data_IF_053149384922
#
_entry.id   IF_053149384922
#
_cell.length_a   1.000
_cell.length_b   1.000
_cell.length_c   1.000
_cell.angle_alpha   90.00
_cell.angle_beta   90.00
_cell.angle_gamma   90.00
#
_symmetry.space_group_name_H-M   'P 1'
#
loop_
_entity.id
_entity.type
_entity.pdbx_description
1 polymer ?
#
# COMPACT_ATOMS: atom_id res chain seq x y z
N UNK A 1 -19.42 -5.16 -6.64
CA UNK A 1 -17.75 -4.88 -6.49
C UNK A 1 -17.54 -3.97 -5.75
N UNK A 2 -16.58 -4.15 -4.80
CA UNK A 2 -15.80 -2.80 -4.27
C UNK A 2 -15.08 -2.09 -4.98
N UNK A 3 -15.19 -1.21 -5.03
CA UNK A 3 -14.00 0.28 -5.66
C UNK A 3 -12.29 -0.65 -4.87
N UNK A 4 -11.72 -0.32 -6.09
CA UNK A 4 -10.56 -1.22 -5.50
C UNK A 4 -9.27 0.27 -5.06
N UNK A 5 -9.23 0.84 -4.13
CA UNK A 5 -7.31 1.42 -3.89
C UNK A 5 -5.94 0.67 -3.78
N UNK A 6 -5.79 1.04 -4.91
CA UNK A 6 -4.17 0.46 -5.25
C UNK A 6 -3.55 1.02 -5.21
N UNK A 7 -2.23 0.64 -4.90
CA UNK A 7 -0.98 1.10 -4.66
C UNK A 7 0.59 0.38 -4.13
N UNK A 8 1.10 1.17 -3.14
CA UNK A 8 2.07 0.23 -2.81
C UNK A 8 2.23 0.74 -0.95
N UNK A 9 2.47 -0.56 -0.26
CA UNK A 9 2.80 -0.69 0.92
C UNK A 9 4.92 -0.72 1.23
N UNK A 10 4.75 0.14 1.70
CA UNK A 10 6.73 0.88 2.15
C UNK A 10 6.60 0.18 3.35
N UNK A 11 7.88 -0.72 3.97
CA UNK A 11 7.70 -1.59 5.22
C UNK A 11 9.42 -1.05 5.20
N UNK A 12 9.67 -0.29 6.68
CA UNK A 12 11.11 -0.25 6.68
C UNK A 12 11.13 -0.92 8.43
N UNK A 13 12.17 -1.32 8.41
CA UNK A 13 12.44 -1.46 10.18
C UNK A 13 14.16 -2.55 10.20
N UNK A 14 14.09 -3.36 11.17
CA UNK A 14 15.41 -4.43 11.32
C UNK A 14 14.74 -5.36 11.05
N UNK A 15 15.50 -6.60 10.96
CA UNK A 15 15.16 -7.90 9.52
C UNK A 15 13.82 -8.76 10.16
N UNK A 16 14.13 -9.12 11.59
CA UNK A 16 13.18 -9.79 12.34
C UNK A 16 11.73 -8.74 12.79
N UNK A 17 11.57 -7.46 12.41
CA UNK A 17 10.36 -6.81 12.53
C UNK A 17 9.52 -6.64 11.03
N UNK A 18 10.44 -6.94 10.06
CA UNK A 18 10.01 -6.49 8.69
C UNK A 18 9.23 -7.94 8.48
N UNK A 19 10.15 -8.93 8.41
CA UNK A 19 9.73 -10.59 8.35
C UNK A 19 9.01 -10.90 9.31
N UNK A 20 8.49 -10.51 10.44
CA UNK A 20 7.16 -10.50 10.83
C UNK A 20 6.12 -10.05 10.51
N UNK A 21 6.15 -8.81 10.38
CA UNK A 21 5.28 -7.84 9.19
C UNK A 21 4.63 -8.42 8.59
N UNK A 22 5.41 -8.49 7.41
CA UNK A 22 5.22 -9.64 6.16
C UNK A 22 4.58 -11.16 6.25
N UNK A 23 5.26 -11.31 6.92
CA UNK A 23 4.70 -12.66 7.04
C UNK A 23 2.77 -12.37 7.55
N UNK A 24 2.53 -11.45 8.64
CA UNK A 24 1.46 -11.08 9.17
C UNK A 24 0.63 -10.81 8.22
N UNK A 25 1.01 -9.73 7.09
CA UNK A 25 0.41 -9.23 5.85
C UNK A 25 0.05 -10.20 5.32
N UNK A 26 0.79 -11.43 4.90
CA UNK A 26 0.95 -11.98 3.87
C UNK A 26 0.08 -13.13 4.03
N UNK A 27 0.34 -13.53 5.77
CA UNK A 27 -1.01 -14.72 5.67
C UNK A 27 -2.45 -14.83 5.57
N UNK A 28 -3.07 -13.63 5.17
CA UNK A 28 -4.41 -13.24 5.12
C UNK A 28 -4.91 -13.92 3.79
N UNK A 29 -3.90 -13.90 2.50
CA UNK A 29 -4.59 -14.35 1.58
C UNK A 29 -4.46 -15.80 1.09
N UNK A 30 -4.20 -16.37 2.65
CA UNK A 30 -4.50 -17.73 2.18
C UNK A 30 -4.73 -19.14 1.15
N UNK A 31 -2.73 -18.76 0.59
CA UNK A 31 -2.48 -20.00 -0.19
C UNK A 31 -1.78 -21.26 0.31
N UNK A 32 -2.15 -21.08 1.78
CA UNK A 32 -2.36 -22.77 2.35
C UNK A 32 -3.40 -23.14 2.03
N UNK A 33 -4.85 -23.10 1.82
CA UNK A 33 -5.98 -23.46 2.00
C UNK A 33 -6.57 -23.50 3.44
N UNK A 34 -6.46 -22.59 4.41
CA UNK A 34 -6.77 -22.17 5.59
C UNK A 34 -7.65 -21.35 5.59
N UNK A 35 -8.89 -21.01 6.33
CA UNK A 35 -9.47 -19.81 6.15
C UNK A 35 -8.34 -18.64 6.35
N UNK A 36 -8.71 -17.43 5.71
CA UNK A 36 -7.41 -16.31 5.83
C UNK A 36 -7.89 -15.73 7.21
N UNK A 37 -6.02 -15.69 8.06
CA UNK A 37 -6.42 -14.70 9.15
C UNK A 37 -6.67 -13.64 8.95
N UNK A 38 -7.44 -13.09 9.31
CA UNK A 38 -8.08 -12.44 9.52
C UNK A 38 -7.88 -11.55 10.36
N UNK A 39 -7.14 -11.84 11.15
CA UNK A 39 -6.13 -10.70 12.40
C UNK A 39 -5.58 -9.70 11.36
N UNK A 40 -5.61 -9.45 10.59
CA UNK A 40 -4.63 -8.24 9.67
C UNK A 40 -5.14 -7.43 8.94
N UNK A 41 -5.55 -6.10 7.99
CA UNK A 41 -5.76 -5.14 7.38
C UNK A 41 -6.99 -6.26 6.49
N UNK A 42 -8.56 -6.54 7.38
CA UNK A 42 -9.31 -6.71 6.02
C UNK A 42 -9.62 -6.62 5.41
N UNK A 43 -10.11 -7.30 4.36
CA UNK A 43 -10.10 -6.59 2.66
C UNK A 43 -9.19 -6.14 2.25
N UNK A 44 -7.97 -6.62 2.15
CA UNK A 44 -6.93 -6.25 1.78
C UNK A 44 -6.21 -7.08 0.65
N UNK A 45 -5.26 -6.84 -0.33
CA UNK A 45 -5.05 -8.56 -1.28
C UNK A 45 -3.78 -7.63 -1.41
N UNK A 46 -2.53 -9.09 -1.74
CA UNK A 46 -1.82 -8.28 -2.38
C UNK A 46 -1.13 -9.20 -3.38
N UNK A 47 -0.09 -8.70 -4.53
CA UNK A 47 0.08 -9.29 -5.88
C UNK A 47 1.31 -9.41 -5.92
N UNK A 48 2.09 -9.49 -4.85
CA UNK A 48 3.46 -9.95 -4.37
C UNK A 48 3.57 -11.40 -3.89
N UNK A 49 4.83 -12.11 -4.22
CA UNK A 49 5.22 -13.54 -3.37
C UNK A 49 6.25 -12.93 -2.51
N UNK A 50 5.52 -13.73 -1.52
CA UNK A 50 5.52 -13.53 0.06
C UNK A 50 7.79 -14.29 0.37
N UNK A 51 7.49 -14.76 -0.41
CA UNK A 51 8.78 -15.95 -0.76
C UNK A 51 10.03 -14.96 -0.98
N UNK A 52 9.49 -14.14 -2.52
CA UNK A 52 10.32 -13.04 -3.04
C UNK A 52 10.46 -11.75 -1.98
N UNK A 53 9.76 -11.35 -1.39
CA UNK A 53 9.70 -10.55 -0.33
C UNK A 53 10.96 -10.60 0.49
N UNK A 54 10.69 -11.88 1.14
CA UNK A 54 11.57 -12.39 2.57
C UNK A 54 13.11 -12.33 1.93
N UNK A 55 13.30 -12.92 0.60
CA UNK A 55 14.43 -13.05 0.16
C UNK A 55 14.96 -11.80 0.40
N UNK A 56 14.11 -10.39 -0.26
CA UNK A 56 14.97 -9.28 -0.57
C UNK A 56 15.31 -8.46 0.84
N UNK A 57 14.51 -8.87 1.65
CA UNK A 57 14.55 -8.50 3.55
C UNK A 57 16.10 -8.95 3.99
N UNK A 58 16.21 -10.98 3.29
CA UNK A 58 17.55 -10.98 4.02
C UNK A 58 18.71 -10.81 3.49
N UNK A 59 18.17 -10.40 2.03
CA UNK A 59 19.83 -10.35 1.12
C UNK A 59 20.03 -8.74 1.48
N UNK A 60 19.46 -7.75 1.76
CA UNK A 60 19.66 -6.17 2.45
C UNK A 60 20.45 -6.47 3.78
N UNK A 61 19.83 -7.70 4.73
CA UNK A 61 20.51 -7.81 5.87
C UNK A 61 21.59 -8.98 6.11
N UNK A 62 21.71 -9.76 5.04
CA UNK A 62 22.95 -10.69 4.91
C UNK A 62 24.75 -9.94 5.72
N UNK A 63 24.80 -8.92 5.43
CA UNK A 63 26.10 -8.78 6.32
C UNK A 63 26.14 -8.52 7.78
N UNK A 64 24.85 -8.16 8.38
CA UNK A 64 24.89 -7.50 9.67
C UNK A 64 23.09 -8.26 10.08
N UNK A 65 22.96 -9.05 9.98
CA UNK A 65 21.28 -9.62 10.32
C UNK A 65 20.74 -9.29 11.60
N UNK A 66 21.60 -8.74 12.62
CA UNK A 66 20.45 -8.34 13.94
C UNK A 66 20.50 -6.86 14.04
N UNK A 67 21.55 -6.05 13.24
CA UNK A 67 21.12 -4.74 13.25
C UNK A 67 21.20 -4.12 11.46
N UNK A 68 21.00 -4.35 10.70
CA UNK A 68 20.66 -3.82 9.59
C UNK A 68 19.01 -3.55 9.62
N UNK A 69 18.71 -2.41 8.72
CA UNK A 69 17.95 -1.82 8.52
C UNK A 69 17.26 -2.63 7.05
N UNK A 70 16.00 -3.05 6.51
CA UNK A 70 15.59 -3.47 5.59
C UNK A 70 14.55 -2.70 5.45
N UNK A 71 14.13 -2.36 3.69
CA UNK A 71 13.00 -1.75 3.41
C UNK A 71 12.68 -2.83 2.13
N UNK A 72 11.43 -2.74 2.22
CA UNK A 72 10.26 -3.60 1.02
C UNK A 72 9.24 -2.50 0.82
N UNK A 73 8.96 -2.94 -0.38
CA UNK A 73 8.14 -2.23 -0.85
C UNK A 73 7.29 -3.44 -1.78
N UNK A 74 6.01 -3.07 -1.70
CA UNK A 74 5.15 -4.29 -2.97
C UNK A 74 3.46 -4.12 -2.47
N UNK A 75 3.21 -4.16 -3.99
CA UNK A 75 2.17 -3.80 -4.52
C UNK A 75 0.81 -4.38 -3.42
N UNK A 76 -0.15 -3.38 -3.37
CA UNK A 76 -1.08 -3.90 -2.62
C UNK A 76 -3.10 -3.20 -3.41
N UNK A 77 -3.94 -4.06 -3.13
CA UNK A 77 -5.02 -3.52 -3.18
C UNK A 77 -5.98 -3.83 -1.90
N UNK A 78 -6.65 -2.30 -1.52
CA UNK A 78 -7.76 -2.08 -0.39
C UNK A 78 -8.99 -2.06 -0.64
N UNK A 79 -9.98 -2.92 -0.38
CA UNK A 79 -11.35 -2.44 -0.46
C UNK A 79 -11.97 -0.85 -0.39
N UNK A 80 -12.27 -0.34 -0.97
CA UNK A 80 -12.51 1.37 -1.25
C UNK A 80 -11.64 1.93 -0.53
N UNK A 81 -10.79 1.99 0.36
CA UNK A 81 -9.84 2.67 0.96
C UNK A 81 -9.07 2.11 1.82
N UNK A 82 -7.41 2.33 2.05
CA UNK A 82 -6.80 2.06 2.63
C UNK A 82 -6.74 2.39 3.74
N UNK A 83 -7.01 3.68 4.08
CA UNK A 83 -7.30 4.00 6.30
C UNK A 83 -8.03 3.13 6.50
N UNK A 84 -9.62 3.41 6.01
CA UNK A 84 -10.67 1.81 6.47
C UNK A 84 -10.59 1.20 6.60
N UNK A 85 -9.60 -0.30 5.54
CA UNK A 85 -9.18 -1.27 6.07
C UNK A 85 -7.84 -1.65 7.25
N UNK A 86 -6.86 -0.45 7.58
CA UNK A 86 -5.79 -0.66 8.00
C UNK A 86 -5.86 0.00 9.73
N UNK A 87 -7.06 0.86 9.35
CA UNK A 87 -7.32 2.20 10.49
C UNK A 87 -8.56 2.10 11.67
N UNK A 88 -9.35 2.23 10.33
CA UNK A 88 -10.93 2.45 10.68
C UNK A 88 -11.77 1.20 9.95
N UNK A 89 -12.90 1.63 10.73
CA UNK A 89 -14.06 0.76 10.06
C UNK A 89 -13.47 -0.79 10.41
N UNK A 90 -12.76 -1.46 9.86
CA UNK A 90 -12.83 -2.96 10.13
C UNK A 90 -12.38 -3.54 11.13
N UNK A 91 -10.73 -3.00 11.39
CA UNK A 91 -10.28 -3.46 12.34
C UNK A 91 -11.46 -3.40 13.95
N UNK A 92 -12.24 -2.24 14.22
CA UNK A 92 -12.97 -2.20 15.21
C UNK A 92 -14.28 -3.06 15.16
N UNK A 93 -14.63 -3.75 14.03
CA UNK A 93 -16.03 -4.65 13.75
C UNK A 93 -15.53 -6.20 14.24
N UNK A 94 -14.34 -6.15 14.00
CA UNK A 94 -13.16 -7.43 13.78
C UNK A 94 -12.48 -8.07 14.86
N UNK A 95 -12.66 -8.02 16.20
CA UNK A 95 -11.81 -8.26 17.68
C UNK A 95 -10.48 -9.23 16.82
N UNK A 96 -10.39 -9.82 16.02
CA UNK A 96 -9.52 -10.81 15.90
C UNK A 96 -8.14 -9.79 14.58
N UNK A 97 -8.61 -8.49 14.09
CA UNK A 97 -8.02 -7.51 13.19
C UNK A 97 -7.14 -6.38 14.46
N UNK A 98 -6.03 -6.16 13.59
CA UNK A 98 -5.36 -5.43 14.61
C UNK A 98 -5.28 -4.14 13.71
N UNK A 99 -4.81 -3.10 14.25
CA UNK A 99 -4.37 -1.98 13.58
C UNK A 99 -3.23 -1.53 12.99
N UNK A 100 -2.96 -0.76 11.53
CA UNK A 100 -1.68 -0.83 11.59
C UNK A 100 -0.44 0.11 12.43
N UNK A 101 -1.18 0.74 13.47
CA UNK A 101 -0.51 1.42 14.45
C UNK A 101 0.18 0.48 15.76
N UNK A 102 -0.95 -0.63 15.42
CA UNK A 102 -0.39 -1.25 16.59
C UNK A 102 0.64 -2.53 15.92
N UNK A 103 0.32 -2.99 14.95
CA UNK A 103 1.34 -3.85 13.61
C UNK A 103 2.77 -3.25 13.68
N UNK A 104 3.02 -1.68 13.61
CA UNK A 104 3.77 -0.95 13.59
C UNK A 104 4.88 -1.33 14.62
N UNK A 105 4.09 -1.04 16.07
CA UNK A 105 4.82 -0.83 17.16
C UNK A 105 5.44 -2.89 17.96
N UNK A 106 4.49 -3.70 17.31
CA UNK A 106 4.13 -5.45 18.08
C UNK A 106 5.60 -5.18 17.14
N UNK A 107 6.04 -5.04 15.92
CA UNK A 107 7.02 -5.70 14.77
C UNK A 107 7.92 -4.75 15.43
N UNK A 108 8.24 -3.30 15.32
CA UNK A 108 8.78 -2.72 15.66
C UNK A 108 9.38 -1.84 14.13
N UNK A 109 8.58 -1.78 13.33
CA UNK A 109 8.21 -1.30 11.86
C UNK A 109 7.54 -0.02 11.83
N UNK A 110 8.39 0.58 10.61
CA UNK A 110 7.54 1.81 10.02
C UNK A 110 7.15 1.48 8.83
N UNK A 111 6.09 1.89 8.39
CA UNK A 111 5.11 1.57 7.32
C UNK A 111 4.15 2.63 6.53
N UNK A 112 4.39 2.86 5.20
CA UNK A 112 3.83 3.95 4.38
C UNK A 112 3.25 3.12 3.30
N UNK A 113 2.30 3.74 3.18
CA UNK A 113 0.98 3.12 2.30
C UNK A 113 0.77 4.38 1.48
N UNK A 114 0.87 4.08 0.09
CA UNK A 114 0.61 5.45 -0.97
C UNK A 114 -0.77 4.41 -2.05
N UNK A 115 -2.28 4.89 -1.78
CA UNK A 115 -2.90 4.24 -2.51
C UNK A 115 -3.27 5.12 -3.72
N UNK A 116 -4.18 5.29 -4.68
CA UNK A 116 -5.21 5.72 -5.26
C UNK A 116 -6.77 4.77 -5.88
N UNK A 117 -7.67 5.55 -5.74
CA UNK A 117 -9.08 5.04 -6.20
C UNK A 117 -9.22 5.23 -6.94
N UNK A 118 -9.39 5.07 -8.72
CA UNK A 118 -9.86 5.87 -9.97
C UNK A 118 -11.48 5.70 -9.74
N UNK A 119 -12.17 5.04 -9.73
CA UNK A 119 -13.47 4.95 -9.56
C UNK A 119 -14.34 6.39 -8.67
N UNK A 120 -14.07 6.67 -7.71
CA UNK A 120 -13.84 7.72 -6.98
C UNK A 120 -13.11 9.37 -6.76
N UNK A 121 -11.80 9.13 -7.42
CA UNK A 121 -11.51 9.93 -7.65
C UNK A 121 -10.35 10.54 -6.47
N UNK A 122 -9.80 9.60 -5.51
CA UNK A 122 -9.03 10.02 -4.49
C UNK A 122 -8.40 9.24 -4.56
N UNK A 123 -6.85 9.94 -3.89
CA UNK A 123 -5.31 9.04 -3.20
C UNK A 123 -5.55 9.10 -1.73
N UNK A 124 -4.55 8.42 -1.00
CA UNK A 124 -4.14 8.22 0.21
C UNK A 124 -2.78 8.04 0.56
N UNK A 125 -2.42 8.86 1.12
CA UNK A 125 -0.94 9.02 1.73
C UNK A 125 -0.81 8.47 3.45
N UNK A 126 -0.67 7.70 3.85
CA UNK A 126 -1.05 7.10 5.27
C UNK A 126 0.68 6.10 5.60
N UNK A 127 1.11 7.19 6.98
CA UNK A 127 2.03 6.70 7.23
C UNK A 127 2.51 6.18 9.11
N UNK A 128 3.02 5.31 9.31
CA UNK A 128 3.27 4.87 10.80
C UNK A 128 4.21 4.57 11.35
N UNK A 129 4.99 5.20 12.21
CA UNK A 129 6.19 4.59 12.94
C UNK A 129 5.93 3.91 13.58
N UNK A 130 7.78 3.09 14.02
CA UNK A 130 7.79 1.86 14.98
C UNK A 130 7.29 2.07 16.18
N UNK A 131 6.70 3.55 16.70
CA UNK A 131 6.31 3.39 17.97
C UNK A 131 4.65 3.08 17.62
N UNK A 132 4.00 3.56 16.43
CA UNK A 132 2.19 3.87 16.40
C UNK A 132 2.25 5.04 16.19
N UNK A 133 2.97 6.34 15.75
CA UNK A 133 2.43 7.39 15.60
C UNK A 133 1.96 7.87 14.21
N UNK A 134 0.82 7.92 13.82
CA UNK A 134 0.24 7.87 12.43
C UNK A 134 -0.11 9.59 11.88
N UNK A 135 0.10 9.66 10.95
CA UNK A 135 -0.26 10.25 9.95
C UNK A 135 -0.80 9.72 8.50
N UNK A 136 -1.73 10.96 8.66
CA UNK A 136 -2.84 10.31 7.06
C UNK A 136 -3.31 11.37 5.94
N UNK A 137 -3.27 11.64 4.92
CA UNK A 137 -3.76 12.37 4.37
C UNK A 137 -4.78 12.00 3.11
N UNK A 138 -5.61 12.45 2.80
CA UNK A 138 -6.76 11.85 1.51
C UNK A 138 -7.03 12.99 0.84
N UNK A 139 -7.00 13.24 -0.32
CA UNK A 139 -6.54 14.55 -1.09
C UNK A 139 -7.26 13.97 -2.67
N UNK A 140 -8.32 15.00 -3.70
CA UNK A 140 -8.57 14.28 -5.07
C UNK A 140 -7.42 14.16 -5.88
N UNK A 141 -7.40 13.32 -6.94
CA UNK A 141 -6.83 12.69 -7.84
C UNK A 141 -6.46 14.22 -8.62
N UNK A 142 -5.11 14.50 -8.91
CA UNK A 142 -4.75 15.29 -10.14
C UNK A 142 -6.03 15.15 -11.26
N UNK A 143 -6.15 15.91 -12.46
CA UNK A 143 -6.62 15.34 -13.69
C UNK A 143 -5.35 15.49 -15.00
N UNK A 144 -5.22 14.80 -15.74
CA UNK A 144 -4.08 14.70 -16.45
C UNK A 144 -5.31 14.78 -18.07
N UNK A 145 -4.62 15.05 -19.26
CA UNK A 145 -5.10 15.27 -20.35
C UNK A 145 -4.15 14.42 -21.04
N UNK A 146 -4.51 13.60 -22.10
CA UNK A 146 -4.01 13.16 -23.76
C UNK A 146 -3.67 13.88 -24.58
N UNK A 147 -2.49 14.58 -24.75
CA UNK A 147 -2.38 15.51 -26.29
C UNK A 147 -2.74 14.90 -27.31
N UNK A 148 -2.52 13.39 -27.41
CA UNK A 148 -2.93 12.34 -28.40
C UNK A 148 -4.44 12.61 -28.72
N UNK A 149 -5.60 11.96 -27.88
CA UNK A 149 -7.14 11.87 -27.90
C UNK A 149 -7.85 12.72 -27.25
N UNK A 150 -6.94 13.25 -26.39
CA UNK A 150 -8.02 14.51 -25.46
C UNK A 150 -8.86 13.86 -24.59
N UNK A 151 -8.21 12.38 -24.05
CA UNK A 151 -9.18 12.14 -22.60
C UNK A 151 -8.35 12.05 -21.82
N UNK A 152 -9.45 12.55 -20.59
CA UNK A 152 -8.24 13.00 -19.52
C UNK A 152 -8.63 11.93 -18.24
N UNK A 153 -7.97 11.53 -17.33
CA UNK A 153 -7.49 10.32 -16.48
C UNK A 153 -7.13 10.77 -15.18
N UNK A 154 -7.43 10.57 -13.90
CA UNK A 154 -7.10 10.75 -12.86
C UNK A 154 -5.19 10.38 -12.46
N UNK A 155 -4.79 11.28 -11.82
CA UNK A 155 -2.90 10.91 -11.10
C UNK A 155 -3.30 11.24 -10.16
N UNK A 156 -2.73 10.27 -9.50
CA UNK A 156 -1.93 10.60 -8.06
C UNK A 156 -0.62 11.05 -7.86
N UNK A 157 -0.72 12.11 -6.55
CA UNK A 157 0.45 13.07 -6.34
C UNK A 157 1.56 12.52 -6.60
N UNK A 158 1.70 11.02 -6.06
CA UNK A 158 2.80 11.01 -5.96
C UNK A 158 3.27 10.04 -7.43
N UNK A 159 2.72 10.28 -8.35
CA UNK A 159 3.12 9.74 -9.86
C UNK A 159 3.85 10.45 -10.38
N UNK A 160 4.56 10.53 -10.85
CA UNK A 160 4.55 11.08 -12.25
C UNK A 160 4.00 11.27 -13.52
N UNK A 161 4.02 12.09 -14.26
CA UNK A 161 2.75 12.07 -14.90
C UNK A 161 3.74 11.45 -16.52
N UNK A 162 4.93 11.97 -16.30
CA UNK A 162 6.13 11.32 -17.57
C UNK A 162 5.95 9.84 -17.59
N UNK A 163 5.60 9.27 -16.57
CA UNK A 163 5.79 8.01 -16.68
C UNK A 163 4.54 7.17 -16.72
N UNK A 164 3.63 7.48 -17.48
CA UNK A 164 2.51 7.09 -17.66
C UNK A 164 1.85 7.13 -19.00
N UNK A 165 0.46 6.03 -19.53
CA UNK A 165 0.46 6.10 -20.71
C UNK A 165 -1.43 6.33 -20.10
N UNK A 166 -1.71 7.04 -21.47
CA UNK A 166 -2.81 7.57 -21.70
C UNK A 166 -3.85 5.97 -21.69
N UNK A 167 -4.89 5.79 -20.40
CA UNK A 167 -5.77 4.71 -20.72
C UNK A 167 -6.72 4.11 -22.19
N UNK A 168 -7.09 5.45 -22.76
CA UNK A 168 -8.04 5.33 -23.89
C UNK A 168 -6.84 4.79 -25.37
N UNK A 169 -5.54 5.35 -25.08
CA UNK A 169 -4.99 5.45 -26.73
C UNK A 169 -3.24 4.67 -26.42
N UNK A 170 -2.85 4.60 -25.36
CA UNK A 170 -1.65 4.10 -25.12
C UNK A 170 -0.24 5.05 -25.18
N UNK A 171 -1.14 6.69 -25.53
CA UNK A 171 0.29 7.50 -25.67
C UNK A 171 0.28 8.04 -24.46
N UNK A 172 2.11 8.39 -24.38
CA UNK A 172 2.64 9.05 -23.18
C UNK A 172 2.58 10.00 -23.43
N UNK A 173 2.14 10.84 -23.99
CA UNK A 173 2.18 12.45 -23.99
C UNK A 173 1.12 12.83 -23.71
N UNK A 174 0.94 13.14 -22.30
CA UNK A 174 -0.09 13.67 -21.15
C UNK A 174 0.37 15.06 -20.61
N UNK A 175 -0.59 15.78 -20.28
CA UNK A 175 -0.18 17.01 -19.56
C UNK A 175 -1.42 17.03 -18.58
N UNK A 176 -0.78 17.43 -17.32
CA UNK A 176 -1.67 17.89 -15.94
C UNK A 176 -2.45 19.44 -16.18
N UNK A 177 -3.73 19.35 -15.82
CA UNK A 177 -4.97 20.53 -15.69
C UNK A 177 -4.78 20.84 -15.12
N UNK A 178 -4.90 22.10 -14.68
CA UNK A 178 -4.90 23.27 -13.43
C UNK A 178 -6.20 23.30 -13.26
N UNK A 179 -6.65 23.27 -12.28
CA UNK A 179 -8.37 23.26 -11.69
C UNK A 179 -8.19 25.23 -11.09
N UNK A 180 -9.29 25.61 -12.48
CA UNK A 180 -9.03 27.10 -11.90
C UNK A 180 -9.91 27.52 -11.02
#
# INVERSE_FOLDING_TARGET
MPNWACGNVEVTGKRDGVIAFVNRFLDIHGKTGKEPDTRFFARSFLDDDRESVISDVTHQTEADPENAVATVIFPVSFAWSAYSCVIDGYPQHNPDCITLTEACRQDHVSVHIQTEEPGIFFEEDIFADEHGNLTNSSQDLRTARCCNCGSTQGVASFVDVDDLECYECGSVDLELIEEE
#
